data_IF_222925659866
#
_entry.id   IF_222925659866
#
_cell.length_a   1.000
_cell.length_b   1.000
_cell.length_c   1.000
_cell.angle_alpha   90.00
_cell.angle_beta   90.00
_cell.angle_gamma   90.00
#
_symmetry.space_group_name_H-M   'P 1'
#
loop_
_entity.id
_entity.type
_entity.pdbx_description
1 polymer ?
#
# COMPACT_ATOMS: atom_id res chain seq x y z
N UNK A 1 -61.31 45.05 18.29
CA UNK A 1 -60.26 45.67 19.41
C UNK A 1 -59.95 44.44 19.82
N UNK A 2 -58.64 43.88 18.89
CA UNK A 2 -57.69 43.80 18.66
C UNK A 2 -56.74 42.58 19.44
N UNK A 3 -56.51 42.08 18.88
CA UNK A 3 -55.56 42.07 17.38
C UNK A 3 -54.54 40.80 17.20
N UNK A 4 -54.46 40.51 16.43
CA UNK A 4 -53.53 39.43 15.50
C UNK A 4 -52.31 39.50 16.37
N UNK A 5 -51.26 38.71 16.25
CA UNK A 5 -49.52 38.40 15.84
C UNK A 5 -49.19 36.84 15.74
N UNK A 6 -48.88 36.68 14.74
CA UNK A 6 -48.34 35.51 14.14
C UNK A 6 -46.90 34.99 14.96
N UNK A 7 -46.63 33.48 15.04
CA UNK A 7 -45.60 33.25 15.18
C UNK A 7 -45.26 31.83 14.13
N UNK A 8 -44.38 31.98 13.36
CA UNK A 8 -44.19 30.69 12.17
C UNK A 8 -43.46 29.41 12.43
N UNK A 9 -43.76 28.30 11.94
CA UNK A 9 -42.90 27.15 11.89
C UNK A 9 -41.54 27.20 12.05
N UNK A 10 -41.05 25.94 11.89
CA UNK A 10 -39.54 26.00 11.91
C UNK A 10 -38.89 25.70 10.77
N UNK A 11 -38.22 26.36 10.00
CA UNK A 11 -36.73 27.01 9.26
C UNK A 11 -35.80 25.54 8.71
N UNK A 12 -36.47 24.46 7.20
CA UNK A 12 -35.58 23.94 6.89
C UNK A 12 -34.09 25.17 6.58
N UNK A 13 -32.86 24.47 6.63
CA UNK A 13 -31.80 25.06 6.30
C UNK A 13 -31.02 24.28 5.31
N UNK A 14 -31.85 24.56 3.95
CA UNK A 14 -31.46 24.25 2.61
C UNK A 14 -30.36 24.87 2.13
N UNK A 15 -28.59 23.74 2.31
CA UNK A 15 -27.63 24.25 1.88
C UNK A 15 -27.26 24.40 -0.01
N UNK A 16 -26.99 25.21 -0.17
CA UNK A 16 -26.53 25.79 -1.66
C UNK A 16 -25.86 24.81 -2.24
N UNK A 17 -26.14 24.56 -3.74
CA UNK A 17 -24.87 23.78 -4.70
C UNK A 17 -24.40 25.34 -5.04
N UNK A 18 -23.18 25.59 -5.17
CA UNK A 18 -22.43 26.10 -6.13
C UNK A 18 -21.52 25.02 -7.02
N UNK A 19 -21.84 24.91 -8.41
CA UNK A 19 -20.98 24.63 -8.88
C UNK A 19 -20.78 25.80 -10.05
N UNK A 20 -19.24 25.77 -10.10
CA UNK A 20 -18.20 26.46 -11.02
C UNK A 20 -17.68 27.59 -11.02
N UNK A 21 -16.57 28.15 -10.71
CA UNK A 21 -15.53 28.57 -11.64
C UNK A 21 -14.46 29.06 -11.22
N UNK A 22 -13.56 29.21 -12.33
CA UNK A 22 -11.85 29.58 -11.93
C UNK A 22 -10.39 28.64 -12.01
N UNK A 23 -10.59 28.18 -12.93
CA UNK A 23 -9.23 28.20 -13.07
C UNK A 23 -9.14 29.17 -14.71
N UNK A 24 -7.99 30.47 -14.92
CA UNK A 24 -6.99 30.32 -15.46
C UNK A 24 -5.63 30.87 -14.74
N UNK A 25 -4.65 29.64 -14.44
CA UNK A 25 -3.50 30.69 -14.69
C UNK A 25 -2.21 29.35 -14.65
N UNK A 26 -2.03 29.58 -16.37
CA UNK A 26 -0.67 28.67 -17.08
C UNK A 26 -0.91 28.62 -18.33
N UNK A 27 -0.62 30.22 -19.01
CA UNK A 27 -0.14 30.13 -20.25
C UNK A 27 0.46 30.98 -20.43
N UNK A 28 1.81 30.49 -20.44
CA UNK A 28 3.51 31.22 -20.57
C UNK A 28 4.33 30.05 -21.01
N UNK A 29 3.62 29.06 -21.68
CA UNK A 29 5.08 28.36 -22.27
C UNK A 29 4.70 27.86 -23.91
N UNK A 30 4.74 29.01 -25.19
CA UNK A 30 4.39 29.16 -26.35
C UNK A 30 5.54 27.56 -26.92
N UNK A 31 3.99 26.59 -27.58
CA UNK A 31 4.35 25.67 -28.28
C UNK A 31 3.06 25.19 -28.95
N UNK A 32 3.04 25.30 -30.49
CA UNK A 32 1.69 25.75 -30.83
C UNK A 32 1.80 24.11 -31.41
N UNK A 33 0.62 23.24 -31.36
CA UNK A 33 0.46 21.96 -31.54
C UNK A 33 0.09 21.02 -32.76
N UNK A 34 0.67 19.80 -32.78
CA UNK A 34 0.27 18.92 -33.29
C UNK A 34 -0.20 17.77 -32.57
N UNK A 35 -1.08 17.13 -33.30
CA UNK A 35 -1.76 15.75 -33.34
C UNK A 35 -2.82 15.41 -32.35
N UNK A 36 -4.66 15.60 -32.79
CA UNK A 36 -5.26 15.43 -32.46
C UNK A 36 -5.26 13.17 -31.83
N UNK A 37 -5.34 13.40 -30.57
CA UNK A 37 -5.74 12.06 -29.98
C UNK A 37 -7.32 11.74 -28.96
N UNK A 38 -8.02 11.18 -30.11
CA UNK A 38 -9.38 10.96 -29.63
C UNK A 38 -9.45 10.43 -27.62
N UNK A 39 -10.25 10.88 -27.29
CA UNK A 39 -10.52 10.42 -25.97
C UNK A 39 -10.56 8.55 -26.04
N UNK A 40 -10.07 8.35 -24.57
CA UNK A 40 -10.58 6.81 -24.30
C UNK A 40 -11.14 7.12 -22.77
N UNK A 41 -12.32 6.43 -23.35
CA UNK A 41 -13.38 6.36 -22.23
C UNK A 41 -13.02 5.83 -21.11
N UNK A 42 -13.18 7.11 -20.18
CA UNK A 42 -12.38 6.89 -18.66
C UNK A 42 -13.96 5.74 -17.67
N UNK A 43 -13.34 4.93 -17.64
CA UNK A 43 -13.86 3.65 -16.69
C UNK A 43 -14.13 4.43 -15.36
N UNK A 44 -15.09 4.57 -14.68
CA UNK A 44 -15.59 4.91 -13.61
C UNK A 44 -15.08 4.63 -12.55
N UNK A 45 -13.84 5.17 -11.70
CA UNK A 45 -13.34 4.67 -10.22
C UNK A 45 -13.81 5.35 -9.03
N UNK A 46 -14.65 4.71 -8.49
CA UNK A 46 -15.51 5.53 -7.12
C UNK A 46 -14.58 6.66 -6.34
N UNK A 47 -15.55 7.96 -6.31
CA UNK A 47 -14.50 8.50 -5.34
C UNK A 47 -13.78 8.48 -4.24
N UNK A 48 -14.19 7.21 -3.35
CA UNK A 48 -14.17 6.67 -2.48
C UNK A 48 -12.35 6.17 -2.65
N UNK A 49 -12.06 5.55 -3.69
CA UNK A 49 -10.47 4.89 -3.80
C UNK A 49 -9.77 6.26 -3.87
N UNK A 50 -9.68 7.73 -4.38
CA UNK A 50 -9.09 8.37 -4.68
C UNK A 50 -7.98 8.88 -2.95
N UNK A 51 -8.65 8.66 -2.22
CA UNK A 51 -8.19 8.84 -0.85
C UNK A 51 -7.27 8.45 -0.42
N UNK A 52 -7.46 6.56 -0.54
CA UNK A 52 -6.39 6.15 -0.64
C UNK A 52 -5.81 5.70 -1.27
N UNK A 53 -5.12 6.04 -2.32
CA UNK A 53 -4.56 5.98 -3.71
C UNK A 53 -3.21 7.03 -3.18
N UNK A 54 -3.63 8.21 -2.42
CA UNK A 54 -2.86 9.36 -2.71
C UNK A 54 -1.65 8.95 -1.27
N UNK A 55 -2.37 8.24 0.07
CA UNK A 55 -1.41 7.87 1.07
C UNK A 55 -0.66 6.42 0.42
N UNK A 56 -1.23 5.86 -0.29
CA UNK A 56 -0.22 4.16 -1.11
C UNK A 56 0.57 4.57 -1.76
N UNK A 57 0.36 5.88 -3.19
CA UNK A 57 1.41 6.19 -3.71
C UNK A 57 2.37 6.85 -2.89
N UNK A 58 2.19 7.37 -1.72
CA UNK A 58 3.15 8.40 -0.79
C UNK A 58 3.92 7.39 -0.39
N UNK A 59 3.23 6.19 0.35
CA UNK A 59 4.45 4.38 0.64
C UNK A 59 4.96 3.93 -0.01
N UNK A 60 4.15 3.51 -1.44
CA UNK A 60 5.12 2.98 -2.68
C UNK A 60 6.11 4.01 -3.07
N UNK A 61 5.84 5.64 -2.96
CA UNK A 61 6.94 6.14 -3.49
C UNK A 61 8.28 6.17 -2.59
N UNK A 62 7.81 6.65 -1.10
CA UNK A 62 8.80 6.09 -0.13
C UNK A 62 9.54 4.57 0.23
N UNK A 63 8.87 3.66 -0.38
CA UNK A 63 9.10 2.60 0.19
C UNK A 63 10.14 2.45 -1.18
N UNK A 64 9.72 2.37 -2.29
CA UNK A 64 10.72 2.79 -3.54
C UNK A 64 12.16 3.47 -3.91
N UNK A 65 11.96 4.93 -3.18
CA UNK A 65 12.70 5.86 -3.06
C UNK A 65 14.00 4.99 -1.68
N UNK A 66 13.38 4.51 -0.74
CA UNK A 66 14.45 3.45 0.14
C UNK A 66 15.02 2.30 -0.07
N UNK A 67 14.46 1.97 -1.25
CA UNK A 67 14.89 0.66 -1.91
C UNK A 67 16.05 0.75 -2.59
N UNK A 68 15.92 2.01 -3.50
CA UNK A 68 17.42 2.53 -4.43
C UNK A 68 18.17 2.99 -3.91
N UNK A 69 18.17 3.56 -2.03
CA UNK A 69 18.96 3.63 -1.59
C UNK A 69 19.73 2.28 -0.53
N UNK A 70 19.06 1.41 -0.47
CA UNK A 70 19.33 -0.05 0.66
C UNK A 70 20.09 -0.70 -0.45
N UNK A 71 19.81 -0.82 -2.24
CA UNK A 71 20.71 -0.92 -3.27
C UNK A 71 22.40 -0.44 -3.33
N UNK A 72 22.11 0.71 -3.05
CA UNK A 72 23.52 1.54 -2.91
C UNK A 72 24.55 1.09 -1.88
N UNK A 73 23.14 1.23 -0.96
CA UNK A 73 24.05 0.35 0.89
C UNK A 73 24.38 -1.08 1.02
N UNK A 74 24.50 -1.55 0.22
CA UNK A 74 24.54 -3.03 -0.24
C UNK A 74 25.44 -3.30 -1.00
N UNK A 75 25.18 -2.69 -2.15
CA UNK A 75 27.04 -2.37 -3.03
C UNK A 75 27.91 -2.11 -1.90
N UNK A 76 27.55 -1.10 -1.61
CA UNK A 76 28.51 -0.29 -0.71
C UNK A 76 29.51 -0.97 0.49
N UNK A 77 28.31 -1.44 1.14
CA UNK A 77 29.05 -2.79 2.25
C UNK A 77 29.55 -4.13 1.73
N UNK A 78 29.51 -4.54 0.24
CA UNK A 78 30.40 -5.59 -0.40
C UNK A 78 31.28 -4.77 -1.00
N UNK A 79 31.59 -3.42 -1.39
CA UNK A 79 32.66 -2.59 -1.98
C UNK A 79 33.95 -1.57 -0.82
N UNK A 80 33.59 -2.45 0.84
CA UNK A 80 34.67 -2.26 1.55
C UNK A 80 34.91 -0.68 2.06
N UNK A 81 34.00 -0.32 2.96
CA UNK A 81 34.00 1.07 3.50
C UNK A 81 34.49 2.05 3.17
N UNK A 82 33.31 3.17 4.00
CA UNK A 82 33.56 4.19 4.81
C UNK A 82 32.16 3.94 5.63
N UNK A 83 32.76 4.49 7.27
CA UNK A 83 32.10 4.92 7.78
C UNK A 83 31.92 6.26 7.87
N UNK A 84 30.11 6.62 7.77
CA UNK A 84 29.83 7.80 7.74
C UNK A 84 28.77 7.98 9.13
N UNK A 85 28.98 9.43 9.65
CA UNK A 85 28.90 9.87 10.97
C UNK A 85 27.18 9.33 10.66
N UNK A 86 26.71 8.79 12.11
CA UNK A 86 25.27 8.70 12.04
C UNK A 86 24.38 9.74 12.14
N UNK A 87 25.07 11.35 12.00
CA UNK A 87 24.09 11.99 11.72
C UNK A 87 23.66 12.22 10.20
N UNK A 88 25.06 12.12 9.13
CA UNK A 88 24.55 11.77 8.13
C UNK A 88 23.61 10.26 7.59
N UNK A 89 23.71 9.41 8.28
CA UNK A 89 22.80 8.25 8.60
C UNK A 89 21.76 8.64 8.86
N UNK A 90 21.31 9.32 9.81
CA UNK A 90 19.69 9.98 10.58
C UNK A 90 19.60 11.12 9.78
N UNK A 91 20.10 11.94 8.77
CA UNK A 91 19.55 12.98 7.52
C UNK A 91 19.75 11.51 6.83
N UNK A 92 20.10 10.60 6.56
CA UNK A 92 19.55 10.14 4.61
C UNK A 92 18.60 8.94 5.46
N UNK A 93 18.18 8.95 6.69
CA UNK A 93 16.71 8.07 6.95
C UNK A 93 15.83 9.48 7.44
N UNK A 94 15.92 10.75 7.30
CA UNK A 94 15.01 11.54 6.72
C UNK A 94 15.53 12.61 5.95
N UNK A 95 16.91 12.12 5.69
CA UNK A 95 17.26 12.64 3.77
C UNK A 95 17.41 13.73 3.47
N UNK A 96 18.86 14.10 3.20
CA UNK A 96 19.40 15.36 2.96
C UNK A 96 18.63 15.71 1.14
N UNK A 97 18.48 14.36 0.93
CA UNK A 97 17.35 14.48 -0.74
C UNK A 97 16.15 14.43 -0.28
N UNK A 98 15.79 14.18 0.80
CA UNK A 98 14.35 14.35 1.57
C UNK A 98 13.73 15.94 1.80
N UNK A 99 14.71 16.77 1.48
CA UNK A 99 14.31 18.54 1.93
C UNK A 99 13.53 18.99 0.78
N UNK A 100 13.45 17.38 -0.30
CA UNK A 100 12.50 17.80 -1.76
C UNK A 100 11.31 16.98 -1.50
N UNK A 101 11.35 15.80 -0.57
CA UNK A 101 10.23 15.01 -0.43
C UNK A 101 8.85 15.41 0.58
N UNK A 102 7.88 15.91 0.83
CA UNK A 102 7.13 16.58 1.35
C UNK A 102 6.66 16.03 2.92
N UNK A 103 6.61 14.36 2.09
CA UNK A 103 5.32 13.76 2.60
C UNK A 103 5.87 13.32 4.28
N UNK A 104 7.40 13.10 4.38
CA UNK A 104 8.22 12.56 5.58
C UNK A 104 8.41 13.71 6.55
N UNK A 105 8.87 14.90 6.30
CA UNK A 105 8.77 16.27 7.18
C UNK A 105 7.44 16.19 7.12
N UNK A 106 6.69 16.39 6.97
CA UNK A 106 4.77 16.53 7.32
C UNK A 106 4.69 15.19 8.49
N UNK A 107 5.12 13.99 8.14
CA UNK A 107 4.44 13.10 8.93
C UNK A 107 5.61 13.10 10.78
N UNK A 108 6.75 13.75 10.30
CA UNK A 108 7.77 13.94 11.91
C UNK A 108 7.38 15.24 12.37
N UNK A 109 6.52 16.22 11.50
CA UNK A 109 6.39 17.31 12.07
C UNK A 109 5.17 17.32 12.75
N UNK A 110 5.02 17.90 14.14
CA UNK A 110 3.69 18.42 14.68
C UNK A 110 3.28 19.49 13.81
N UNK A 111 2.14 19.76 13.83
CA UNK A 111 0.77 20.23 13.51
C UNK A 111 1.38 21.62 12.82
N UNK A 112 2.46 22.37 13.61
CA UNK A 112 3.05 23.45 13.48
C UNK A 112 4.46 23.85 13.07
N UNK A 113 4.67 22.60 12.23
CA UNK A 113 5.77 22.52 11.57
C UNK A 113 7.46 21.96 12.51
N UNK A 114 6.86 21.89 13.83
CA UNK A 114 8.17 21.38 14.81
C UNK A 114 8.65 20.31 14.30
N UNK A 115 9.83 19.57 14.56
CA UNK A 115 10.43 18.43 15.08
C UNK A 115 9.58 18.00 16.29
N UNK A 116 9.17 16.47 16.34
CA UNK A 116 9.10 15.89 17.38
C UNK A 116 10.04 15.57 18.31
N UNK A 117 9.58 16.22 19.13
CA UNK A 117 10.72 16.91 20.62
C UNK A 117 11.54 15.01 21.37
N UNK A 118 10.92 14.07 20.91
CA UNK A 118 11.21 12.56 21.39
C UNK A 118 12.22 12.29 19.88
N UNK A 119 12.21 12.56 18.95
CA UNK A 119 13.44 11.97 18.04
C UNK A 119 14.31 12.94 18.57
N UNK A 120 14.42 13.78 18.35
CA UNK A 120 15.47 15.00 18.60
C UNK A 120 16.56 14.67 20.28
N UNK A 121 15.83 14.11 20.93
CA UNK A 121 15.97 13.46 22.46
C UNK A 121 16.61 11.65 22.30
N UNK A 122 15.91 11.21 21.38
CA UNK A 122 16.49 9.96 20.98
C UNK A 122 17.71 9.90 19.99
N UNK A 123 17.52 10.99 19.02
CA UNK A 123 18.99 11.20 18.53
C UNK A 123 19.97 11.20 19.57
N UNK A 124 20.34 12.27 20.41
CA UNK A 124 20.91 12.38 21.41
C UNK A 124 21.40 11.00 22.44
N UNK A 125 20.34 10.15 22.49
CA UNK A 125 20.91 9.25 23.39
C UNK A 125 21.35 7.92 22.14
N UNK A 126 20.98 8.09 21.22
CA UNK A 126 21.77 7.09 20.26
C UNK A 126 23.27 7.59 19.69
N UNK A 127 23.62 8.84 20.46
CA UNK A 127 24.93 9.62 20.08
C UNK A 127 26.28 9.34 21.39
N UNK A 128 25.22 8.77 22.88
CA UNK A 128 26.13 8.53 23.89
C UNK A 128 27.51 7.65 23.75
N UNK A 129 28.45 7.54 24.59
CA UNK A 129 29.54 7.28 24.59
C UNK A 129 28.75 5.69 25.55
N UNK A 130 30.05 4.61 24.95
CA UNK A 130 29.68 2.85 25.67
C UNK A 130 29.49 3.44 26.84
N UNK A 131 29.81 3.83 27.75
CA UNK A 131 29.64 4.16 29.48
C UNK A 131 28.46 4.63 29.85
N UNK A 132 27.77 5.13 28.56
CA UNK A 132 26.27 5.49 29.62
C UNK A 132 25.24 5.20 28.31
N UNK A 133 25.64 4.04 27.84
CA UNK A 133 24.86 3.74 26.61
C UNK A 133 23.50 2.29 27.04
N UNK A 134 23.79 1.66 28.57
CA UNK A 134 22.91 0.96 28.95
C UNK A 134 21.81 1.48 29.79
N UNK A 135 21.87 2.85 30.74
CA UNK A 135 21.14 4.36 30.63
C UNK A 135 20.20 4.79 29.71
N UNK A 136 20.88 5.35 28.40
CA UNK A 136 20.10 5.54 27.42
C UNK A 136 19.55 5.26 26.21
N UNK A 137 20.19 3.76 26.75
CA UNK A 137 19.51 2.44 25.88
C UNK A 137 17.72 1.95 26.69
N UNK A 138 18.12 1.88 28.02
CA UNK A 138 16.79 2.24 28.77
C UNK A 138 15.74 3.38 28.49
N UNK A 139 16.28 4.11 28.29
CA UNK A 139 15.35 5.75 27.97
C UNK A 139 14.60 5.24 26.21
N UNK A 140 15.44 5.00 25.26
CA UNK A 140 15.52 4.76 24.04
C UNK A 140 13.86 3.64 24.35
N UNK A 141 13.99 2.44 25.08
CA UNK A 141 13.09 1.26 25.26
C UNK A 141 12.15 2.07 25.99
N UNK A 142 11.71 2.45 26.73
CA UNK A 142 10.60 3.28 27.07
C UNK A 142 9.97 4.44 26.06
N UNK A 143 10.66 5.27 25.34
CA UNK A 143 9.95 5.78 24.33
C UNK A 143 9.40 5.32 23.28
N UNK A 144 10.22 3.84 23.02
CA UNK A 144 9.30 2.88 21.90
C UNK A 144 8.41 2.35 22.27
N UNK A 145 8.09 2.21 23.80
CA UNK A 145 7.48 1.12 24.53
C UNK A 145 5.86 2.11 24.83
N UNK A 146 6.47 3.34 25.18
CA UNK A 146 5.19 4.22 25.58
C UNK A 146 4.18 4.69 24.35
N UNK A 147 3.19 4.24 24.40
CA UNK A 147 1.96 4.39 23.74
C UNK A 147 1.10 6.04 23.71
N UNK A 148 2.29 7.21 24.23
CA UNK A 148 2.06 8.49 23.78
C UNK A 148 2.87 8.73 22.96
N UNK A 149 3.53 8.20 22.62
CA UNK A 149 4.79 8.68 21.77
C UNK A 149 4.24 8.50 20.27
N UNK A 150 4.00 8.84 19.48
CA UNK A 150 3.37 9.36 17.99
C UNK A 150 3.87 7.49 17.48
N UNK A 151 2.83 6.64 16.81
CA UNK A 151 3.06 5.59 15.98
C UNK A 151 4.42 5.43 15.92
N UNK A 152 4.39 6.40 14.21
CA UNK A 152 5.68 6.73 13.31
C UNK A 152 7.21 6.84 14.43
N UNK A 153 7.58 7.61 15.35
CA UNK A 153 8.11 7.60 15.87
C UNK A 153 8.94 6.58 16.66
N UNK A 154 8.14 5.46 16.85
CA UNK A 154 7.96 4.57 17.92
C UNK A 154 8.91 3.37 16.79
N UNK A 155 8.51 3.72 15.56
CA UNK A 155 9.25 2.78 14.17
C UNK A 155 10.98 3.40 14.58
N UNK A 156 10.80 4.91 14.12
CA UNK A 156 12.28 5.34 13.88
C UNK A 156 13.12 5.08 14.88
N UNK A 157 12.55 5.11 16.53
CA UNK A 157 13.25 4.83 17.18
C UNK A 157 13.98 3.53 17.74
N UNK A 158 12.81 2.58 16.95
CA UNK A 158 13.37 1.01 17.61
C UNK A 158 14.16 0.99 16.00
N UNK A 159 14.13 1.23 14.88
CA UNK A 159 15.17 1.04 13.69
C UNK A 159 16.46 2.26 14.14
N UNK A 160 16.76 2.96 14.90
CA UNK A 160 17.73 3.82 15.66
C UNK A 160 18.35 2.97 16.52
N UNK A 161 17.49 2.33 17.57
CA UNK A 161 18.27 1.39 18.31
C UNK A 161 18.63 0.15 17.92
N UNK A 162 18.17 -0.65 17.11
CA UNK A 162 18.79 -1.21 16.07
C UNK A 162 20.19 -1.58 15.08
N UNK A 163 20.77 0.01 15.13
CA UNK A 163 21.99 0.52 14.68
C UNK A 163 23.29 0.20 16.19
N UNK A 164 22.53 0.34 16.83
CA UNK A 164 23.57 -0.13 18.51
C UNK A 164 23.73 -1.26 19.20
N UNK A 165 21.89 -1.50 19.12
CA UNK A 165 21.58 -3.25 19.83
C UNK A 165 20.76 -3.71 18.60
N UNK A 166 21.11 -4.59 17.59
CA UNK A 166 20.56 -5.02 16.71
C UNK A 166 19.03 -5.61 17.26
N UNK A 167 19.23 -6.94 18.26
CA UNK A 167 18.57 -7.67 19.11
C UNK A 167 17.71 -7.27 20.02
N UNK A 168 17.53 -6.09 20.43
CA UNK A 168 16.45 -4.80 21.33
C UNK A 168 16.03 -3.95 20.12
N UNK A 169 16.81 -3.77 19.39
CA UNK A 169 16.03 -2.73 18.13
C UNK A 169 14.97 -3.78 17.10
N UNK A 170 15.41 -5.13 16.74
CA UNK A 170 14.63 -5.85 15.69
C UNK A 170 13.28 -6.63 17.16
N UNK A 171 13.74 -6.74 18.50
CA UNK A 171 12.66 -6.87 19.09
C UNK A 171 11.54 -5.84 19.33
N UNK A 172 12.05 -4.47 19.55
CA UNK A 172 11.08 -3.72 19.00
C UNK A 172 9.90 -3.40 18.00
N UNK A 173 10.91 -3.49 17.02
CA UNK A 173 10.52 -3.42 15.72
C UNK A 173 9.13 -4.48 15.11
N UNK A 174 9.33 -5.63 15.89
CA UNK A 174 8.76 -6.78 15.75
C UNK A 174 7.46 -6.64 16.62
N UNK A 175 7.63 -6.04 17.99
CA UNK A 175 6.79 -5.48 18.84
C UNK A 175 5.21 -4.41 18.71
N UNK A 176 5.82 -3.50 17.50
CA UNK A 176 5.01 -2.67 16.33
C UNK A 176 4.74 -2.98 15.72
N UNK A 177 5.06 -3.87 14.96
CA UNK A 177 4.25 -5.11 13.53
C UNK A 177 3.40 -5.79 14.27
N UNK A 178 3.47 -6.07 15.34
CA UNK A 178 2.16 -6.55 15.94
C UNK A 178 1.39 -6.20 16.83
N UNK A 179 1.44 -5.16 17.06
CA UNK A 179 0.66 -3.98 17.79
C UNK A 179 -0.76 -3.90 17.29
N UNK A 180 -1.37 -4.77 17.24
CA UNK A 180 -3.01 -4.44 16.55
C UNK A 180 -3.84 -3.14 16.78
N UNK A 181 -3.25 -2.53 17.69
CA UNK A 181 -3.96 -1.69 18.16
C UNK A 181 -3.51 -0.08 17.32
N UNK A 182 -2.37 -0.22 16.36
CA UNK A 182 -1.89 0.56 15.74
C UNK A 182 -2.26 0.37 14.38
N UNK A 183 -2.34 1.40 13.69
CA UNK A 183 -2.80 1.55 11.79
C UNK A 183 -2.35 0.44 10.84
N UNK A 184 -2.25 -0.37 9.90
CA UNK A 184 -1.74 -1.05 8.93
C UNK A 184 -0.60 -0.44 8.64
N UNK A 185 -0.79 0.58 8.25
CA UNK A 185 0.99 1.51 7.62
C UNK A 185 2.01 1.21 8.39
N UNK A 186 1.37 2.09 9.73
CA UNK A 186 2.72 1.91 11.12
C UNK A 186 3.32 0.72 10.97
N UNK A 187 2.57 -0.61 11.31
CA UNK A 187 2.78 -1.99 11.24
C UNK A 187 3.47 -1.87 10.06
N UNK A 188 2.86 -1.97 8.95
CA UNK A 188 3.81 -2.08 7.83
C UNK A 188 5.29 -1.84 7.59
N UNK A 189 5.41 -0.46 8.17
CA UNK A 189 6.37 0.63 8.41
C UNK A 189 7.73 -0.44 8.95
N UNK A 190 7.42 -0.86 10.29
CA UNK A 190 7.88 -1.67 11.12
C UNK A 190 8.54 -2.55 10.95
N UNK A 191 7.39 -3.47 9.69
CA UNK A 191 8.13 -4.74 9.12
C UNK A 191 8.85 -4.34 8.38
N UNK A 192 8.87 -3.36 7.30
CA UNK A 192 10.18 -3.21 6.32
C UNK A 192 11.37 -2.46 6.74
N UNK A 193 11.07 -1.79 8.06
CA UNK A 193 12.40 -1.53 8.92
C UNK A 193 12.96 -3.08 9.25
N UNK A 194 12.71 -3.63 9.36
CA UNK A 194 12.70 -5.13 9.62
C UNK A 194 13.71 -6.23 8.80
N UNK A 195 13.66 -5.63 7.62
CA UNK A 195 14.27 -6.18 6.25
C UNK A 195 15.81 -5.65 6.52
N UNK A 196 16.33 -4.26 6.93
CA UNK A 196 17.52 -4.63 7.24
C UNK A 196 18.31 -5.24 7.75
N UNK A 197 17.34 -5.80 9.12
CA UNK A 197 18.30 -6.02 10.47
C UNK A 197 18.27 -7.71 10.48
N UNK A 198 16.87 -8.09 9.84
CA UNK A 198 16.50 -9.69 9.50
C UNK A 198 15.24 -10.24 8.71
N UNK A 199 16.15 -10.54 7.52
CA UNK A 199 14.82 -10.66 6.09
C UNK A 199 14.19 -11.76 6.69
N UNK A 200 14.70 -12.87 7.62
CA UNK A 200 13.47 -13.91 7.68
C UNK A 200 12.49 -13.46 8.62
N UNK A 201 12.41 -12.81 9.70
CA UNK A 201 11.74 -12.26 10.42
C UNK A 201 10.57 -10.96 9.86
N UNK A 202 11.40 -10.56 9.14
CA UNK A 202 10.68 -9.53 8.32
C UNK A 202 9.38 -10.27 7.11
N UNK A 203 9.86 -11.37 6.56
CA UNK A 203 8.73 -12.62 5.91
C UNK A 203 8.07 -12.78 6.53
N UNK A 204 8.23 -13.01 8.09
CA UNK A 204 7.47 -13.41 8.92
C UNK A 204 6.11 -12.46 9.39
N UNK A 205 6.83 -11.44 9.40
CA UNK A 205 5.50 -10.56 10.20
C UNK A 205 5.23 -10.32 8.48
N UNK A 206 5.54 -10.06 7.37
CA UNK A 206 4.53 -9.75 6.17
C UNK A 206 3.57 -10.68 6.33
N UNK A 207 4.13 -12.10 6.46
CA UNK A 207 3.10 -12.75 6.23
C UNK A 207 2.11 -13.02 7.37
N UNK A 208 2.06 -12.66 8.44
CA UNK A 208 1.55 -12.74 9.80
C UNK A 208 0.50 -10.95 9.55
N UNK A 209 0.85 -10.19 8.69
CA UNK A 209 -0.09 -9.00 8.36
C UNK A 209 -0.85 -9.69 7.16
N UNK A 210 -0.59 -9.74 6.35
CA UNK A 210 -1.32 -10.38 5.01
C UNK A 210 -2.46 -11.38 5.68
N UNK A 211 -2.50 -12.07 6.70
CA UNK A 211 -2.96 -12.82 7.75
C UNK A 211 -4.24 -12.28 8.06
N UNK A 212 -3.79 -11.72 8.36
CA UNK A 212 -4.10 -10.29 9.63
C UNK A 212 -5.99 -9.90 9.46
N UNK A 213 -7.25 -10.45 9.62
CA UNK A 213 -8.19 -10.29 8.98
C UNK A 213 -9.27 -8.97 9.77
N UNK A 214 -8.09 -8.61 10.82
CA UNK A 214 -9.02 -7.22 11.13
C UNK A 214 -8.23 -5.94 10.62
N UNK A 215 -7.41 -5.81 9.28
CA UNK A 215 -7.08 -4.91 8.34
C UNK A 215 -7.74 -4.79 7.22
N UNK A 216 -7.80 -3.91 6.44
CA UNK A 216 -8.23 -3.96 5.37
C UNK A 216 -7.57 -4.80 4.05
N UNK A 217 -8.68 -5.69 2.87
CA UNK A 217 -7.97 -6.17 2.12
C UNK A 217 -6.66 -5.57 1.44
N UNK A 218 -6.84 -4.54 0.85
CA UNK A 218 -5.77 -3.64 0.32
C UNK A 218 -4.11 -4.11 1.25
N UNK A 219 -4.49 -3.08 2.42
CA UNK A 219 -3.06 -3.41 3.07
C UNK A 219 -2.71 -4.92 3.38
N UNK A 220 -3.70 -5.69 3.57
CA UNK A 220 -2.81 -7.51 3.11
C UNK A 220 -2.72 -7.73 1.90
N UNK A 221 -3.19 -6.99 1.09
CA UNK A 221 -2.22 -7.78 -0.45
C UNK A 221 -0.99 -6.61 -0.09
N UNK A 222 -0.34 -5.18 0.29
CA UNK A 222 0.51 -4.68 -0.03
C UNK A 222 1.22 -5.60 0.88
N UNK A 223 1.20 -6.28 2.41
CA UNK A 223 2.13 -7.22 2.73
C UNK A 223 2.02 -8.00 1.80
N UNK A 224 1.79 -8.82 1.04
CA UNK A 224 2.10 -9.93 0.83
C UNK A 224 2.78 -9.57 -1.00
N UNK A 225 2.72 -8.37 -1.70
CA UNK A 225 3.32 -8.15 -2.32
C UNK A 225 5.00 -7.69 -1.98
N UNK A 226 4.85 -7.30 -0.49
CA UNK A 226 6.26 -6.51 -0.35
C UNK A 226 6.74 -8.02 0.71
N UNK A 227 5.99 -9.27 0.68
CA UNK A 227 6.45 -10.11 0.82
C UNK A 227 7.11 -11.16 -0.17
N UNK A 228 6.66 -11.03 -1.52
CA UNK A 228 6.94 -11.34 -2.31
C UNK A 228 8.77 -10.71 -3.01
N UNK A 229 8.34 -9.00 -3.03
CA UNK A 229 9.97 -8.76 -3.14
C UNK A 229 11.05 -9.31 -2.40
N UNK A 230 10.72 -10.00 -1.09
CA UNK A 230 11.68 -10.51 -0.24
C UNK A 230 12.12 -12.38 -0.99
N UNK A 231 10.40 -12.55 -1.26
CA UNK A 231 9.93 -13.80 -1.52
C UNK A 231 9.43 -14.12 -2.47
N UNK A 232 9.56 -14.47 -3.40
CA UNK A 232 8.79 -14.67 -4.37
C UNK A 232 7.47 -15.67 -4.42
N UNK A 233 7.67 -17.17 -3.50
CA UNK A 233 7.67 -18.57 -3.73
C UNK A 233 6.61 -17.95 -2.07
N UNK A 234 6.53 -17.23 -1.03
CA UNK A 234 5.91 -16.86 -0.28
C UNK A 234 4.86 -15.72 0.11
N UNK A 235 5.56 -14.59 -1.06
CA UNK A 235 4.66 -13.55 -1.62
C UNK A 235 3.27 -13.74 -2.56
N UNK A 236 3.28 -15.02 -3.38
CA UNK A 236 2.81 -15.73 -4.82
C UNK A 236 1.52 -16.75 -3.63
N UNK A 237 2.30 -17.61 -2.38
CA UNK A 237 1.30 -18.00 -1.59
C UNK A 237 0.37 -16.73 -0.17
N UNK A 238 0.89 -15.59 -0.11
CA UNK A 238 0.11 -15.00 0.82
C UNK A 238 -0.94 -14.44 -0.01
N UNK A 239 -0.57 -14.11 -1.46
CA UNK A 239 -1.48 -13.64 -2.34
C UNK A 239 -2.55 -14.51 -3.06
N UNK A 240 -2.18 -15.85 -3.22
CA UNK A 240 -3.40 -16.66 -3.27
C UNK A 240 -4.28 -17.27 -2.24
N UNK A 241 -3.72 -16.67 -0.92
CA UNK A 241 -4.43 -17.18 0.28
C UNK A 241 -5.55 -15.86 0.28
N UNK A 242 -5.41 -14.75 0.22
CA UNK A 242 -6.74 -13.95 0.11
C UNK A 242 -7.61 -13.87 -1.18
N UNK A 243 -6.80 -14.14 -2.88
CA UNK A 243 -7.78 -14.88 -3.76
C UNK A 243 -8.33 -15.70 -3.03
N UNK A 244 -8.60 -16.54 -2.07
CA UNK A 244 -9.20 -18.04 -1.85
C UNK A 244 -9.84 -17.65 -0.69
N UNK A 245 -10.22 -16.50 0.01
CA UNK A 245 -10.86 -16.04 1.16
C UNK A 245 -12.34 -15.73 0.57
N UNK A 246 -13.55 -16.43 0.68
CA UNK A 246 -14.66 -16.35 0.41
C UNK A 246 -15.35 -15.23 0.80
N UNK A 247 -14.79 -14.58 2.17
CA UNK A 247 -15.34 -13.63 3.02
C UNK A 247 -14.74 -12.07 2.31
N UNK A 248 -14.11 -12.24 1.26
CA UNK A 248 -13.52 -10.86 1.04
C UNK A 248 -14.61 -10.29 -0.60
N UNK A 249 -13.98 -9.27 -0.52
CA UNK A 249 -15.10 -8.44 -1.99
C UNK A 249 -14.11 -9.57 -3.54
N UNK A 250 -15.00 -9.50 -4.11
CA UNK A 250 -14.39 -10.21 -5.71
C UNK A 250 -13.39 -9.18 -6.36
N UNK A 251 -13.19 -7.40 -6.13
CA UNK A 251 -12.23 -6.82 -6.79
C UNK A 251 -11.35 -7.20 -5.91
N UNK A 252 -11.02 -7.21 -4.22
CA UNK A 252 -9.99 -7.46 -3.66
C UNK A 252 -9.34 -9.02 -4.13
N UNK A 253 -10.32 -9.74 -4.23
CA UNK A 253 -9.71 -11.09 -4.58
C UNK A 253 -8.77 -11.13 -5.99
N UNK A 254 -9.39 -10.50 -7.06
CA UNK A 254 -9.56 -10.58 -8.15
C UNK A 254 -7.91 -9.86 -8.64
N UNK A 255 -7.88 -8.51 -8.00
CA UNK A 255 -6.84 -7.44 -7.86
C UNK A 255 -5.94 -8.50 -6.80
N UNK A 256 -5.69 -9.57 -5.92
CA UNK A 256 -4.36 -9.85 -5.35
C UNK A 256 -3.94 -11.24 -6.55
N UNK A 257 -5.39 -11.59 -7.16
CA UNK A 257 -4.52 -12.44 -8.41
C UNK A 257 -4.41 -12.14 -9.52
N UNK A 258 -4.47 -10.46 -9.44
CA UNK A 258 -3.21 -9.92 -10.70
C UNK A 258 -1.75 -9.51 -10.29
N UNK A 259 -1.94 -9.12 -9.07
CA UNK A 259 -0.90 -8.13 -8.27
C UNK A 259 0.04 -9.86 -8.23
N UNK A 260 -0.30 -11.51 -7.93
CA UNK A 260 0.56 -12.48 -7.82
C UNK A 260 1.36 -12.61 -9.35
N UNK A 261 1.17 -12.46 -10.35
CA UNK A 261 1.78 -12.27 -11.60
C UNK A 261 2.86 -11.46 -11.54
N UNK A 262 3.11 -10.71 -10.52
CA UNK A 262 4.59 -9.97 -10.68
C UNK A 262 5.75 -10.84 -9.98
N UNK A 263 5.15 -11.92 -9.03
CA UNK A 263 6.10 -13.14 -8.90
C UNK A 263 5.97 -14.17 -9.73
N UNK A 264 5.13 -14.48 -9.79
CA UNK A 264 4.85 -15.82 -10.60
C UNK A 264 3.77 -15.83 -11.93
N UNK A 265 3.61 -16.01 -13.27
CA UNK A 265 3.03 -16.09 -14.71
C UNK A 265 2.05 -17.33 -13.42
N UNK A 266 2.58 -18.31 -13.26
CA UNK A 266 1.63 -19.62 -13.24
C UNK A 266 0.85 -19.45 -11.34
N UNK A 267 1.52 -18.46 -10.54
CA UNK A 267 0.40 -17.78 -9.80
C UNK A 267 -1.12 -17.46 -9.77
N UNK A 268 -0.48 -16.09 -11.13
CA UNK A 268 -1.51 -15.71 -11.27
C UNK A 268 -2.35 -16.32 -12.34
N UNK A 269 -2.44 -17.31 -13.18
CA UNK A 269 -3.05 -18.16 -14.04
C UNK A 269 -3.74 -19.32 -12.85
N UNK A 270 -3.00 -19.37 -11.74
CA UNK A 270 -3.98 -20.15 -10.63
C UNK A 270 -4.46 -19.65 -10.16
N UNK A 271 -4.29 -18.33 -9.60
CA UNK A 271 -5.24 -17.68 -8.79
C UNK A 271 -6.56 -17.28 -9.33
N UNK A 272 -6.38 -16.43 -10.76
CA UNK A 272 -7.27 -16.47 -11.83
C UNK A 272 -8.44 -17.60 -11.75
N UNK A 273 -7.99 -18.86 -12.17
CA UNK A 273 -8.51 -20.13 -11.92
C UNK A 273 -9.35 -20.41 -11.33
N UNK A 274 -9.07 -20.23 -9.99
CA UNK A 274 -9.95 -20.11 -8.76
C UNK A 274 -10.95 -19.38 -8.46
N UNK A 275 -10.79 -18.48 -9.49
CA UNK A 275 -11.50 -17.23 -9.16
C UNK A 275 -12.89 -17.58 -10.63
N UNK A 276 -12.28 -17.88 -11.62
CA UNK A 276 -13.42 -18.20 -12.74
C UNK A 276 -14.13 -19.39 -12.43
N UNK A 277 -13.87 -20.34 -11.57
CA UNK A 277 -14.35 -21.98 -11.43
C UNK A 277 -15.30 -21.52 -9.68
N UNK A 278 -14.67 -20.61 -9.07
CA UNK A 278 -15.49 -20.41 -7.26
C UNK A 278 -17.29 -20.01 -7.61
N UNK A 279 -17.63 -20.98 -7.88
CA UNK A 279 -19.28 -21.62 -7.72
C UNK A 279 -19.90 -20.33 -6.74
N UNK A 280 -19.50 -20.32 -5.51
CA UNK A 280 -20.01 -19.11 -4.85
C UNK A 280 -20.04 -17.51 -5.31
N UNK A 281 -19.26 -16.96 -6.40
CA UNK A 281 -19.49 -16.34 -6.68
C UNK A 281 -20.39 -16.04 -7.91
N UNK A 282 -20.91 -14.55 -8.29
CA UNK A 282 -21.42 -14.28 -9.36
C UNK A 282 -21.29 -14.65 -10.85
N UNK A 283 -22.07 -15.10 -11.79
CA UNK A 283 -21.40 -15.83 -12.94
C UNK A 283 -20.44 -14.48 -13.64
N UNK A 284 -20.73 -13.00 -13.58
CA UNK A 284 -20.28 -12.63 -14.07
C UNK A 284 -19.18 -12.12 -13.54
N UNK A 285 -18.65 -12.11 -12.57
CA UNK A 285 -17.64 -12.18 -11.75
C UNK A 285 -16.19 -13.53 -12.41
N UNK A 286 -17.01 -14.68 -12.38
CA UNK A 286 -16.16 -15.49 -13.00
C UNK A 286 -15.71 -15.45 -14.15
N UNK A 287 -16.67 -14.52 -15.30
CA UNK A 287 -16.24 -14.58 -16.57
C UNK A 287 -14.93 -13.42 -16.83
N UNK A 288 -15.46 -12.10 -16.04
CA UNK A 288 -14.17 -11.50 -15.79
C UNK A 288 -12.96 -12.68 -15.46
N UNK A 289 -12.73 -13.20 -14.50
CA UNK A 289 -11.71 -14.13 -14.23
C UNK A 289 -11.29 -15.49 -15.68
N UNK A 290 -12.62 -15.72 -16.29
CA UNK A 290 -12.23 -16.34 -17.57
C UNK A 290 -11.63 -15.42 -18.25
N UNK A 291 -12.48 -14.31 -19.06
CA UNK A 291 -11.82 -13.33 -19.65
C UNK A 291 -10.20 -13.01 -19.79
N UNK A 292 -10.26 -12.47 -18.14
CA UNK A 292 -8.50 -12.51 -18.27
C UNK A 292 -7.69 -13.74 -17.95
N UNK A 293 -7.95 -14.84 -17.72
CA UNK A 293 -6.97 -16.00 -18.38
C UNK A 293 -7.06 -15.93 -19.74
N UNK A 294 -8.44 -15.92 -20.64
CA UNK A 294 -8.56 -15.80 -22.31
C UNK A 294 -7.35 -15.27 -22.91
N UNK A 295 -7.51 -13.70 -22.29
CA UNK A 295 -6.27 -12.45 -22.33
C UNK A 295 -5.01 -12.84 -22.40
N UNK A 296 -4.62 -13.44 -20.98
CA UNK A 296 -3.29 -14.34 -21.01
C UNK A 296 -2.89 -15.37 -22.20
N UNK A 297 -3.77 -15.64 -22.69
CA UNK A 297 -3.65 -17.16 -23.46
C UNK A 297 -3.49 -18.45 -22.83
N UNK A 298 -3.75 -18.50 -21.62
CA UNK A 298 -4.40 -19.66 -20.75
C UNK A 298 -4.96 -20.51 -21.70
N UNK A 299 -4.38 -21.83 -21.92
CA UNK A 299 -4.91 -23.08 -22.47
C UNK A 299 -6.08 -23.49 -21.16
N UNK A 300 -7.60 -23.54 -22.26
CA UNK A 300 -8.68 -24.06 -21.68
C UNK A 300 -9.76 -22.75 -21.79
N UNK A 301 -9.14 -21.08 -21.61
CA UNK A 301 -9.76 -20.19 -20.80
C UNK A 301 -10.87 -19.70 -22.10
N UNK A 302 -10.33 -19.74 -23.21
CA UNK A 302 -11.59 -19.93 -24.27
C UNK A 302 -12.44 -20.81 -24.19
N UNK A 303 -12.43 -22.11 -23.96
CA UNK A 303 -13.53 -23.14 -24.07
C UNK A 303 -14.55 -22.77 -22.92
N UNK A 304 -13.86 -22.01 -21.39
CA UNK A 304 -14.65 -21.72 -20.81
C UNK A 304 -15.94 -20.44 -21.07
N UNK A 305 -15.24 -19.19 -22.07
CA UNK A 305 -15.84 -18.51 -22.30
C UNK A 305 -17.30 -18.96 -23.36
N UNK A 306 -16.76 -19.58 -24.70
CA UNK A 306 -17.50 -20.21 -25.59
C UNK A 306 -18.47 -20.76 -24.48
N UNK A 307 -18.45 -21.73 -23.57
CA UNK A 307 -19.63 -22.75 -22.86
C UNK A 307 -20.14 -21.80 -22.71
N UNK A 308 -20.06 -20.61 -21.71
CA UNK A 308 -20.62 -19.44 -21.06
C UNK A 308 -21.37 -18.80 -21.99
N UNK A 309 -21.00 -18.44 -22.74
CA UNK A 309 -21.88 -17.91 -24.40
C UNK A 309 -22.92 -18.56 -25.01
N UNK A 310 -22.55 -19.70 -24.61
CA UNK A 310 -23.84 -20.72 -25.41
C UNK A 310 -24.74 -21.47 -23.92
N UNK A 311 -24.41 -20.75 -22.78
CA UNK A 311 -25.04 -21.78 -21.73
C UNK A 311 -26.72 -20.56 -21.58
N UNK A 312 -27.85 -21.01 -22.08
CA UNK A 312 -28.89 -20.30 -21.84
C UNK A 312 -29.41 -19.75 -20.76
N UNK A 313 -28.87 -20.96 -19.78
CA UNK A 313 -29.23 -21.01 -18.12
C UNK A 313 -28.58 -20.06 -17.59
N UNK A 314 -27.41 -19.33 -18.40
CA UNK A 314 -27.01 -18.29 -17.64
C UNK A 314 -27.63 -16.79 -17.75
N UNK A 315 -27.25 -15.60 -16.95
CA UNK A 315 -27.45 -14.71 -16.97
C UNK A 315 -27.32 -13.87 -18.14
N UNK A 316 -28.32 -13.53 -18.99
CA UNK A 316 -28.24 -12.54 -20.28
C UNK A 316 -26.96 -11.71 -20.43
N UNK A 317 -26.29 -10.92 -19.06
CA UNK A 317 -25.04 -10.37 -18.84
C UNK A 317 -24.18 -10.91 -18.93
N UNK A 318 -24.30 -11.79 -18.59
CA UNK A 318 -22.58 -13.12 -18.16
C UNK A 318 -22.92 -13.84 -19.52
N UNK A 319 -23.41 -13.94 -20.27
CA UNK A 319 -23.18 -14.16 -21.86
C UNK A 319 -22.72 -13.27 -22.57
N UNK A 320 -22.98 -12.19 -22.70
CA UNK A 320 -22.89 -11.07 -23.47
C UNK A 320 -21.16 -10.75 -23.23
N UNK A 321 -20.91 -10.64 -21.62
CA UNK A 321 -19.86 -10.50 -21.31
C UNK A 321 -18.63 -11.66 -21.80
N UNK A 322 -19.28 -12.63 -22.16
CA UNK A 322 -18.32 -14.17 -22.84
C UNK A 322 -17.90 -13.68 -24.02
N UNK A 323 -19.43 -12.98 -24.59
CA UNK A 323 -18.98 -13.13 -26.12
C UNK A 323 -17.97 -11.48 -26.44
N UNK A 324 -18.02 -10.50 -25.60
CA UNK A 324 -17.32 -9.60 -25.66
C UNK A 324 -15.91 -10.04 -25.72
N UNK A 325 -15.46 -11.15 -24.30
CA UNK A 325 -14.10 -11.15 -24.29
C UNK A 325 -13.71 -12.27 -25.63
N UNK A 326 -14.39 -13.19 -26.17
CA UNK A 326 -13.68 -14.39 -27.16
C UNK A 326 -13.78 -12.93 -28.36
N UNK A 327 -14.82 -11.54 -28.43
CA UNK A 327 -14.69 -10.83 -29.53
C UNK A 327 -13.54 -9.87 -29.77
N UNK A 328 -12.81 -9.75 -28.46
CA UNK A 328 -11.69 -8.63 -28.24
C UNK A 328 -9.91 -9.47 -28.60
N UNK A 329 -10.16 -10.55 -29.04
CA UNK A 329 -9.05 -10.93 -29.19
C UNK A 329 -9.02 -10.82 -30.79
N UNK A 330 -8.22 -10.14 -31.46
CA UNK A 330 -7.30 -10.36 -33.00
C UNK A 330 -6.51 -11.28 -33.05
N UNK A 331 -6.74 -11.61 -33.85
CA UNK A 331 -5.48 -13.22 -34.49
C UNK A 331 -3.87 -12.20 -34.23
N UNK A 332 -3.11 -12.87 -33.03
CA UNK A 332 -1.68 -12.83 -32.94
C UNK A 332 -1.13 -13.06 -34.58
N UNK A 333 -0.57 -12.14 -35.26
CA UNK A 333 0.20 -11.82 -36.21
C UNK A 333 2.00 -12.05 -36.15
#
# INVERSE_FOLDING_TARGET
MDGSEDNPGPRSRRLPVILATLAPALASTGLAPAGLVEPVDLLWVSPTCAAGAAGIYGLFGWLRNRELSFRFELERRQAGGVSLSVNAKFNELLGEEEAQNPNLAEMHALPDGTQDPVLILVQRLLHVPEVEWEDAQADIWRFAADRKTRPYSRVVIASGLATRNITKGVMLLVRIARDGELASMVRLMAIHELRRWDLDVAAMEYECLNADERISAEDRIVAGELLGELDAERGAAALLAIVQNPKLHFDDRFNAAERSGQFSDWARERALWALATDSTQRMTNRVSASGRLHQLGVPGARELLESGAENLSLEPEARELCMKFLAEVQPFS
#
